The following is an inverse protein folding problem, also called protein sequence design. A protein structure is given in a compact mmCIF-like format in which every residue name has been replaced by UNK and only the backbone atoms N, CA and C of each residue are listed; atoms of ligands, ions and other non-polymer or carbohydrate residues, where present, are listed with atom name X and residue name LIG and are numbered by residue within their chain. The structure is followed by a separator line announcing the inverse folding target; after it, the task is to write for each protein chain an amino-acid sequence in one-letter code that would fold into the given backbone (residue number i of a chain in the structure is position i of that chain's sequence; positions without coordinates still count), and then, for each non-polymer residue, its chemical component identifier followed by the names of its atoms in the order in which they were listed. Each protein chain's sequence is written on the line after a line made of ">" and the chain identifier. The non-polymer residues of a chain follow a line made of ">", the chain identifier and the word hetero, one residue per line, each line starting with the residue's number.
data_IF_120308578010
#
_entry.id   IF_120308578010
#
_cell.length_a   1.000
_cell.length_b   1.000
_cell.length_c   1.000
_cell.angle_alpha   90.00
_cell.angle_beta   90.00
_cell.angle_gamma   90.00
#
_symmetry.space_group_name_H-M   'P 1'
#
loop_
_entity.id
_entity.type
_entity.pdbx_description
1 polymer ?
#
# COMPACT_ATOMS: atom_id res chain seq x y z
N UNK A 1 -3.08 -2.36 -0.46
CA UNK A 1 -1.73 -1.63 -0.51
C UNK A 1 -1.38 -0.70 0.73
N UNK A 2 -2.06 0.07 0.83
CA UNK A 2 -1.84 1.14 1.58
C UNK A 2 -1.99 0.65 3.24
N UNK A 3 -3.01 0.13 3.45
CA UNK A 3 -3.21 -0.20 4.33
C UNK A 3 -2.06 -0.79 5.03
N UNK A 4 -1.50 -2.44 4.66
CA UNK A 4 -0.70 -3.12 5.17
C UNK A 4 0.83 -2.24 5.29
N UNK A 5 1.15 -1.05 4.15
CA UNK A 5 2.08 -0.44 4.75
C UNK A 5 2.61 0.54 5.70
N UNK A 6 1.03 1.09 6.36
CA UNK A 6 0.56 1.76 6.97
C UNK A 6 0.76 0.99 8.57
N UNK A 7 0.37 -0.53 8.63
CA UNK A 7 0.98 -1.05 9.79
C UNK A 7 2.71 -1.78 9.82
N UNK A 8 3.14 -2.29 8.57
CA UNK A 8 4.46 -2.15 8.50
C UNK A 8 5.49 -1.12 7.79
N UNK A 9 6.33 -0.65 8.47
CA UNK A 9 7.29 0.60 7.59
C UNK A 9 7.40 0.24 6.22
N UNK A 10 7.86 -0.92 5.68
CA UNK A 10 8.46 -1.31 4.83
C UNK A 10 7.45 -2.72 4.38
N UNK A 11 7.49 -2.86 3.17
CA UNK A 11 7.02 -4.31 2.87
C UNK A 11 7.78 -4.52 1.36
N UNK A 12 8.37 -5.75 0.83
CA UNK A 12 8.84 -5.94 -0.43
C UNK A 12 7.87 -6.71 -1.21
N UNK A 13 8.09 -6.71 -2.34
CA UNK A 13 6.87 -6.91 -3.55
C UNK A 13 6.58 -8.42 -3.40
N UNK A 14 7.55 -9.15 -2.70
CA UNK A 14 6.94 -10.69 -2.53
C UNK A 14 5.66 -10.99 -1.04
N UNK A 15 6.54 -10.07 -0.62
CA UNK A 15 5.57 -10.28 0.90
C UNK A 15 4.37 -9.30 0.66
N UNK A 16 4.42 -8.57 -0.41
CA UNK A 16 2.48 -7.58 -1.07
C UNK A 16 2.01 -9.13 -1.44
N UNK A 17 2.76 -9.49 -2.42
CA UNK A 17 1.96 -10.86 -3.23
C UNK A 17 1.19 -12.10 -2.73
N UNK A 18 1.90 -12.44 -0.98
CA UNK A 18 1.74 -12.98 -0.08
C UNK A 18 0.29 -12.66 0.72
N UNK A 19 0.51 -11.29 1.08
CA UNK A 19 -0.30 -10.64 1.78
C UNK A 19 -1.83 -10.86 0.88
N UNK A 20 -1.60 -10.39 -0.87
CA UNK A 20 -2.95 -10.10 -0.89
C UNK A 20 -3.34 -11.38 -2.07
N UNK A 21 -2.93 -11.88 -2.58
CA UNK A 21 -2.88 -13.16 -3.23
C UNK A 21 -3.62 -12.97 -5.00
N UNK A 22 -2.86 -12.31 -5.18
CA UNK A 22 -2.67 -11.33 -6.56
C UNK A 22 -2.27 -11.80 -8.06
N UNK A 23 -2.32 -11.71 -8.55
CA UNK A 23 -1.48 -11.91 -9.79
C UNK A 23 -0.25 -10.39 -10.00
N UNK A 24 0.99 -11.22 -10.53
CA UNK A 24 2.03 -10.33 -10.55
C UNK A 24 1.90 -8.99 -10.77
N UNK A 25 1.04 -9.20 -11.87
CA UNK A 25 0.64 -8.32 -13.02
C UNK A 25 -0.31 -7.16 -12.47
N UNK A 26 -1.50 -7.85 -11.86
CA UNK A 26 -2.45 -6.84 -10.63
C UNK A 26 -1.35 -6.26 -10.13
N UNK A 27 -0.57 -6.82 -9.30
CA UNK A 27 -0.21 -5.88 -8.23
C UNK A 27 0.81 -5.10 -8.92
N UNK A 28 1.72 -5.53 -9.92
CA UNK A 28 2.48 -4.25 -10.01
C UNK A 28 2.01 -2.86 -10.89
N UNK A 29 0.39 -3.52 -11.69
CA UNK A 29 0.11 -1.98 -11.97
C UNK A 29 -0.95 -1.46 -10.54
N UNK A 30 -1.16 -1.74 -10.03
CA UNK A 30 -1.55 -1.19 -8.78
C UNK A 30 -0.25 -0.61 -7.61
N UNK A 31 0.59 -0.71 -7.86
CA UNK A 31 1.65 -0.47 -7.19
C UNK A 31 2.28 0.54 -8.12
N UNK A 32 2.50 0.70 -9.31
CA UNK A 32 2.61 1.19 -10.35
C UNK A 32 1.69 2.91 -9.94
N UNK A 33 0.54 2.81 -10.02
CA UNK A 33 -0.26 3.48 -9.69
C UNK A 33 -0.81 4.43 -8.25
N UNK A 34 0.10 3.76 -7.40
CA UNK A 34 0.22 4.56 -6.02
C UNK A 34 1.52 5.15 -5.98
N UNK A 35 2.65 4.41 -7.18
CA UNK A 35 3.69 5.15 -7.07
C UNK A 35 2.93 6.89 -7.78
N UNK A 36 2.52 6.69 -9.69
CA UNK A 36 2.77 7.76 -9.94
C UNK A 36 1.92 9.02 -9.08
N UNK A 37 0.93 8.75 -8.30
CA UNK A 37 0.30 9.40 -7.18
C UNK A 37 1.34 9.75 -6.56
N UNK A 38 2.17 9.29 -6.35
CA UNK A 38 3.43 9.94 -4.63
C UNK A 38 2.92 9.07 -3.50
N UNK A 39 1.98 8.16 -3.43
CA UNK A 39 1.59 7.78 -2.37
C UNK A 39 2.63 6.82 -1.55
N UNK A 40 3.31 6.10 -2.36
CA UNK A 40 3.98 4.87 -2.33
C UNK A 40 5.18 5.53 -3.24
N UNK A 41 6.62 4.88 -2.39
CA UNK A 41 7.91 5.09 -2.42
C UNK A 41 7.87 3.43 -3.12
N UNK A 42 9.00 3.38 -3.83
CA UNK A 42 9.42 2.17 -4.30
C UNK A 42 11.10 1.99 -4.35
N UNK A 43 11.96 1.21 -3.76
CA UNK A 43 13.41 1.22 -3.69
C UNK A 43 14.30 -0.09 -4.17
N UNK A 44 14.50 -0.35 -5.07
CA UNK A 44 15.18 -1.20 -5.92
C UNK A 44 16.70 -1.58 -5.53
N UNK A 45 16.96 -2.57 -4.53
CA UNK A 45 18.16 -3.12 -4.34
C UNK A 45 18.10 -5.01 -4.80
N UNK A 46 19.35 -5.39 -4.03
CA UNK A 46 19.13 -6.77 -4.49
C UNK A 46 19.42 -7.32 -3.15
N UNK A 47 19.44 -8.47 -3.21
CA UNK A 47 19.19 -9.88 -1.73
C UNK A 47 20.79 -10.54 -2.11
N UNK A 48 21.89 -10.38 -2.34
CA UNK A 48 22.63 -11.08 -3.36
C UNK A 48 22.47 -10.76 -4.84
N UNK A 49 22.35 -12.04 -5.39
CA UNK A 49 21.91 -12.08 -6.37
C UNK A 49 20.48 -11.42 -7.03
N UNK A 50 19.73 -11.40 -6.49
CA UNK A 50 18.38 -11.40 -6.79
C UNK A 50 17.57 -10.03 -6.31
N UNK A 51 17.35 -9.55 -7.45
CA UNK A 51 16.47 -8.16 -7.93
C UNK A 51 15.32 -7.66 -6.42
N UNK A 52 15.28 -6.92 -5.72
CA UNK A 52 14.57 -6.57 -4.53
C UNK A 52 13.60 -5.66 -4.55
N UNK A 53 12.41 -5.40 -4.44
CA UNK A 53 11.65 -4.25 -4.86
C UNK A 53 11.19 -3.96 -3.22
N UNK A 54 11.43 -2.85 -2.65
CA UNK A 54 11.07 -2.66 -0.77
C UNK A 54 9.76 -1.23 -1.40
N UNK A 55 8.81 -1.16 -1.35
CA UNK A 55 7.48 -0.38 -1.03
C UNK A 55 7.65 0.17 0.47
N UNK A 56 7.38 1.94 0.28
CA UNK A 56 7.13 2.28 1.79
C UNK A 56 6.42 3.12 1.51
N UNK A 57 5.19 3.41 2.52
CA UNK A 57 4.31 4.53 2.38
C UNK A 57 4.90 5.69 2.73
N UNK A 58 4.31 7.41 1.85
CA UNK A 58 5.41 8.25 1.77
C UNK A 58 3.98 8.83 3.02
N UNK A 59 4.72 10.39 3.06
CA UNK A 59 3.79 11.16 3.99
C UNK A 59 2.33 11.24 2.94
N UNK A 60 2.58 12.21 2.04
CA UNK A 60 1.36 12.06 1.38
C UNK A 60 0.59 10.71 1.28
N UNK A 61 1.02 9.61 0.81
CA UNK A 61 0.05 8.72 1.15
C UNK A 61 -0.38 8.08 2.61
N UNK A 62 0.39 8.10 3.54
CA UNK A 62 -0.36 8.07 5.12
C UNK A 62 -1.48 9.41 5.26
N UNK A 63 -1.30 10.59 5.00
CA UNK A 63 -2.29 11.77 4.90
C UNK A 63 -3.57 11.07 4.04
N UNK A 64 -3.49 10.64 2.56
CA UNK A 64 -4.45 10.08 2.22
C UNK A 64 -5.05 9.15 2.85
N UNK A 65 -4.34 8.08 3.30
CA UNK A 65 -5.07 6.43 4.11
C UNK A 65 -6.08 7.26 4.94
N UNK A 66 -5.15 7.98 6.02
CA UNK A 66 -5.79 8.64 6.69
C UNK A 66 -6.98 9.51 6.83
N UNK A 67 -7.33 10.10 5.34
CA UNK A 67 -8.58 10.23 5.32
C UNK A 67 -9.61 9.67 4.27
N UNK A 68 -8.98 8.61 4.24
CA UNK A 68 -9.90 7.58 3.36
C UNK A 68 -10.58 6.73 4.53
N UNK A 69 -9.70 6.65 5.89
CA UNK A 69 -10.54 5.90 7.01
C UNK A 69 -11.21 6.51 7.86
N UNK A 70 -11.02 7.72 7.76
CA UNK A 70 -12.02 8.59 8.68
C UNK A 70 -13.34 8.88 7.81
N UNK A 71 -13.40 9.26 6.90
CA UNK A 71 -14.49 8.92 5.93
C UNK A 71 -14.93 7.76 6.08
N UNK A 72 -14.51 6.70 5.85
CA UNK A 72 -15.08 5.04 6.06
C UNK A 72 -15.35 5.14 8.01
N UNK A 73 -15.14 5.25 8.60
CA UNK A 73 -15.50 5.28 9.98
C UNK A 73 -16.63 6.39 9.99
N UNK A 74 -17.12 7.48 9.20
CA UNK A 74 -17.97 8.22 9.51
C UNK A 74 -19.23 7.65 8.88
N UNK A 75 -18.92 6.95 7.34
CA UNK A 75 -20.03 6.12 7.08
C UNK A 75 -20.62 4.86 7.98
N UNK A 76 -20.15 4.66 8.48
CA UNK A 76 -20.28 2.98 9.40
C UNK A 76 -21.09 3.77 10.69
N UNK A 77 -20.42 5.02 11.35
CA UNK A 77 -21.49 5.61 12.43
C UNK A 77 -22.95 5.93 11.59
N UNK A 78 -22.65 6.44 10.64
CA UNK A 78 -24.09 7.29 10.09
C UNK A 78 -24.73 5.72 9.70
N UNK A 79 -24.50 4.50 9.64
CA UNK A 79 -25.24 3.00 8.79
C UNK A 79 -25.56 3.00 9.92
N UNK A 80 -25.05 3.42 11.28
CA UNK A 80 -25.43 1.95 12.29
C UNK A 80 -26.85 3.17 13.13
N UNK A 81 -26.61 4.35 13.11
CA UNK A 81 -27.72 5.16 13.98
C UNK A 81 -29.02 5.36 13.36
N UNK A 82 -29.51 4.30 11.66
CA UNK A 82 -30.16 4.50 11.06
C UNK A 82 -30.63 2.86 10.89
#
# INVERSE_FOLDING_TARGET
>A
MMSALAVRDELTFSELKALFDVSDGNLSAHARKLEEARYVSCTKSFDGRRPKSVYRLTAAGRAALNRYLDHVEAVIKATRRG
#
